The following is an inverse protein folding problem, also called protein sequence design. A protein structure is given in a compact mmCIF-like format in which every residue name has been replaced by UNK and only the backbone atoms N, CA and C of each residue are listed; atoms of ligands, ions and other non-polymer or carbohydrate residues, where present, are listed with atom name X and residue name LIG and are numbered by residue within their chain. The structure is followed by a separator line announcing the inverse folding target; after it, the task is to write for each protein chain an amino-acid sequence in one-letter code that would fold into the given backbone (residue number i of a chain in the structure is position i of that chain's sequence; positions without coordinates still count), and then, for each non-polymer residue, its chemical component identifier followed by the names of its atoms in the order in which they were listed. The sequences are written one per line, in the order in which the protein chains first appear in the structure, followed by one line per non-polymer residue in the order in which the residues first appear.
data_IF_507722781123
#
_entry.id   IF_507722781123
#
_cell.length_a   1.000
_cell.length_b   1.000
_cell.length_c   1.000
_cell.angle_alpha   90.00
_cell.angle_beta   90.00
_cell.angle_gamma   90.00
#
_symmetry.space_group_name_H-M   'P 1'
#
loop_
_entity.id
_entity.type
_entity.pdbx_description
1 polymer ?
#
# COMPACT_ATOMS: atom_id res chain seq x y z
N UNK A 1 -13.94 -21.17 -27.11
CA UNK A 1 -12.71 -21.30 -26.39
C UNK A 1 -13.78 -21.98 -24.81
N UNK A 2 -15.04 -21.66 -24.39
CA UNK A 2 -15.49 -21.96 -23.24
C UNK A 2 -15.68 -23.66 -23.06
N UNK A 3 -15.89 -24.60 -24.27
CA UNK A 3 -15.97 -25.72 -24.41
C UNK A 3 -14.74 -26.34 -24.69
N UNK A 4 -13.40 -25.93 -24.58
CA UNK A 4 -12.20 -26.73 -24.67
C UNK A 4 -11.31 -26.46 -23.35
N UNK A 5 -12.07 -26.31 -22.38
CA UNK A 5 -11.25 -26.15 -21.10
C UNK A 5 -11.64 -24.83 -20.30
N UNK A 6 -11.56 -24.91 -19.07
CA UNK A 6 -11.82 -23.99 -17.55
C UNK A 6 -11.36 -22.64 -17.62
N UNK A 7 -10.13 -22.70 -18.39
CA UNK A 7 -9.53 -21.21 -18.57
C UNK A 7 -8.79 -21.11 -20.02
N UNK A 8 -8.25 -20.34 -20.06
CA UNK A 8 -7.59 -20.00 -21.85
C UNK A 8 -6.20 -21.14 -22.02
N UNK A 9 -5.30 -21.31 -20.64
CA UNK A 9 -4.21 -21.96 -20.50
C UNK A 9 -5.27 -23.71 -21.26
N UNK A 10 -5.53 -24.39 -20.41
CA UNK A 10 -6.48 -25.25 -20.58
C UNK A 10 -6.97 -25.59 -22.32
N UNK A 11 -8.06 -24.35 -22.39
CA UNK A 11 -8.04 -24.36 -23.62
C UNK A 11 -7.55 -24.35 -24.98
N UNK A 12 -6.42 -23.50 -24.50
CA UNK A 12 -5.12 -23.63 -25.58
C UNK A 12 -4.10 -24.74 -26.10
N UNK A 13 -4.08 -25.71 -24.61
CA UNK A 13 -3.16 -26.98 -24.48
C UNK A 13 -4.28 -27.91 -25.37
N UNK A 14 -5.67 -27.92 -25.24
CA UNK A 14 -6.90 -29.03 -25.86
C UNK A 14 -6.21 -28.72 -27.54
N UNK A 15 -6.80 -27.37 -27.76
CA UNK A 15 -6.67 -27.40 -28.63
C UNK A 15 -5.62 -27.31 -29.78
N UNK A 16 -4.23 -27.17 -29.00
CA UNK A 16 -2.89 -27.80 -29.90
C UNK A 16 -2.85 -29.07 -29.81
N UNK A 17 -3.51 -29.79 -28.96
CA UNK A 17 -3.16 -31.12 -28.81
C UNK A 17 -4.23 -31.77 -29.98
N UNK A 18 -5.52 -31.69 -29.88
CA UNK A 18 -6.54 -32.24 -31.07
C UNK A 18 -5.65 -31.90 -32.43
N UNK A 19 -5.18 -30.44 -32.64
CA UNK A 19 -4.65 -30.13 -33.78
C UNK A 19 -3.37 -31.24 -34.49
N UNK A 20 -2.24 -30.85 -33.08
CA UNK A 20 -0.89 -32.31 -33.38
C UNK A 20 -1.87 -33.69 -33.75
N UNK A 21 -3.05 -34.20 -33.57
CA UNK A 21 -3.13 -34.95 -33.97
C UNK A 21 -3.74 -35.08 -35.38
N UNK A 22 -3.64 -34.25 -36.09
CA UNK A 22 -4.18 -33.59 -37.23
C UNK A 22 -5.66 -33.55 -37.40
N UNK A 23 -6.58 -33.12 -36.47
CA UNK A 23 -7.68 -33.07 -36.62
C UNK A 23 -8.02 -31.36 -37.05
N UNK A 24 -8.52 -31.11 -38.02
CA UNK A 24 -9.57 -29.66 -37.88
C UNK A 24 -10.80 -29.40 -37.19
N UNK A 25 -10.44 -27.88 -36.82
CA UNK A 25 -11.54 -27.32 -35.42
C UNK A 25 -12.43 -26.23 -36.54
N UNK A 26 -13.83 -26.37 -36.25
CA UNK A 26 -14.48 -25.20 -36.65
C UNK A 26 -15.34 -24.54 -35.71
N UNK A 27 -14.84 -23.40 -35.22
CA UNK A 27 -15.46 -22.58 -34.19
C UNK A 27 -16.56 -21.78 -34.83
N UNK A 28 -17.89 -22.33 -34.73
CA UNK A 28 -19.03 -21.77 -35.55
C UNK A 28 -19.20 -20.40 -35.50
N UNK A 29 -19.11 -20.27 -33.74
CA UNK A 29 -19.75 -18.57 -33.38
C UNK A 29 -19.06 -17.66 -34.37
N UNK A 30 -17.58 -17.86 -34.25
CA UNK A 30 -16.68 -17.12 -34.29
C UNK A 30 -16.20 -17.04 -36.34
N UNK A 31 -16.87 -17.87 -37.13
CA UNK A 31 -17.00 -18.23 -37.98
C UNK A 31 -14.95 -18.28 -38.70
N UNK A 32 -14.20 -19.18 -37.43
CA UNK A 32 -12.92 -19.34 -37.73
C UNK A 32 -12.88 -21.00 -38.31
N UNK A 33 -11.99 -21.40 -39.23
CA UNK A 33 -11.81 -22.94 -39.46
C UNK A 33 -9.87 -22.58 -39.35
N UNK A 34 -9.43 -23.83 -38.62
CA UNK A 34 -8.24 -23.88 -38.57
C UNK A 34 -7.70 -24.46 -39.47
N UNK A 35 -7.84 -25.63 -40.83
CA UNK A 35 -7.69 -25.28 -41.92
C UNK A 35 -7.28 -24.76 -42.70
N UNK A 36 -8.02 -23.64 -42.16
CA UNK A 36 -8.27 -22.07 -43.85
C UNK A 36 -7.57 -20.98 -43.07
N UNK A 37 -6.97 -20.89 -41.71
CA UNK A 37 -6.70 -19.75 -41.26
C UNK A 37 -5.69 -19.99 -40.84
N UNK A 38 -4.65 -19.03 -41.18
CA UNK A 38 -3.02 -18.94 -40.82
C UNK A 38 -2.75 -19.34 -39.44
N UNK A 39 -1.58 -19.93 -39.15
CA UNK A 39 -1.62 -20.47 -37.03
C UNK A 39 -1.18 -19.25 -36.65
N UNK A 40 -0.68 -17.73 -37.29
CA UNK A 40 -0.55 -16.82 -36.76
C UNK A 40 -1.42 -15.97 -36.22
N UNK A 41 -2.43 -15.73 -37.19
CA UNK A 41 -3.91 -15.46 -36.93
C UNK A 41 -4.57 -15.84 -36.06
N UNK A 42 -4.92 -17.20 -36.02
CA UNK A 42 -5.22 -17.86 -34.74
C UNK A 42 -4.68 -17.75 -33.50
N UNK A 43 -3.13 -17.67 -33.73
CA UNK A 43 -2.67 -17.28 -32.32
C UNK A 43 -2.65 -16.07 -32.11
N UNK A 44 -3.05 -14.82 -32.58
CA UNK A 44 -3.17 -13.25 -32.31
C UNK A 44 -4.52 -13.58 -31.89
N UNK A 45 -5.55 -14.21 -32.22
CA UNK A 45 -7.29 -14.10 -31.93
C UNK A 45 -6.93 -14.76 -30.52
N UNK A 46 -6.44 -15.60 -30.20
CA UNK A 46 -5.67 -16.33 -28.90
C UNK A 46 -5.68 -15.78 -27.87
N UNK A 47 -4.64 -14.78 -28.59
CA UNK A 47 -3.80 -14.33 -27.18
C UNK A 47 -4.77 -13.20 -27.14
N UNK A 48 -5.32 -12.43 -28.17
CA UNK A 48 -6.49 -11.49 -27.99
C UNK A 48 -7.53 -11.33 -26.56
N UNK A 49 -7.88 -12.53 -26.92
CA UNK A 49 -9.35 -13.65 -26.22
C UNK A 49 -8.62 -13.31 -24.36
N UNK A 50 -7.51 -14.01 -24.59
CA UNK A 50 -6.42 -14.05 -23.27
C UNK A 50 -6.46 -13.34 -22.60
N UNK A 51 -6.28 -12.49 -23.14
CA UNK A 51 -5.71 -10.71 -22.55
C UNK A 51 -7.00 -9.90 -22.20
N UNK A 52 -7.85 -10.47 -22.87
CA UNK A 52 -9.42 -9.78 -22.80
C UNK A 52 -9.58 -10.01 -21.76
N UNK A 53 -9.80 -11.49 -21.31
CA UNK A 53 -10.14 -12.24 -20.13
C UNK A 53 -9.05 -12.02 -18.62
N UNK A 54 -7.52 -12.08 -19.03
CA UNK A 54 -7.09 -11.08 -18.22
C UNK A 54 -6.82 -9.35 -17.14
N UNK A 55 -7.20 -8.77 -18.47
CA UNK A 55 -8.14 -7.18 -18.11
C UNK A 55 -9.21 -7.28 -17.46
N UNK A 56 -10.16 -8.25 -17.93
CA UNK A 56 -11.76 -8.42 -17.22
C UNK A 56 -11.48 -8.84 -16.09
N UNK A 57 -10.97 -9.80 -15.26
CA UNK A 57 -10.46 -10.69 -14.46
C UNK A 57 -9.48 -9.55 -13.41
N UNK A 58 -8.54 -8.46 -13.97
CA UNK A 58 -7.80 -7.30 -13.21
C UNK A 58 -8.39 -6.16 -12.57
N UNK A 59 -9.72 -6.03 -13.63
CA UNK A 59 -10.80 -4.43 -13.12
C UNK A 59 -11.68 -5.71 -12.03
N UNK A 60 -12.22 -6.52 -12.41
CA UNK A 60 -12.89 -7.08 -11.41
C UNK A 60 -12.58 -7.27 -10.15
N UNK A 61 -10.64 -7.41 -10.25
CA UNK A 61 -10.34 -8.00 -8.19
C UNK A 61 -10.26 -6.58 -8.17
N UNK A 62 -9.72 -5.66 -9.11
CA UNK A 62 -9.57 -3.70 -8.55
C UNK A 62 -10.93 -3.51 -7.95
N UNK A 63 -12.12 -3.30 -8.99
CA UNK A 63 -13.34 -3.30 -8.57
C UNK A 63 -13.68 -3.31 -7.18
N UNK A 64 -13.77 -4.93 -6.82
CA UNK A 64 -14.23 -5.50 -5.50
C UNK A 64 -12.80 -4.89 -4.34
N UNK A 65 -12.10 -4.76 -4.25
CA UNK A 65 -10.96 -3.62 -3.56
C UNK A 65 -11.05 -2.36 -3.62
N UNK A 66 -11.68 -1.79 -4.29
CA UNK A 66 -11.78 -0.30 -4.29
C UNK A 66 -13.64 -0.29 -3.63
N UNK A 67 -14.25 -1.05 -3.70
CA UNK A 67 -15.51 -0.84 -2.94
C UNK A 67 -15.29 -1.63 -1.95
N UNK A 68 -14.45 -2.44 -1.24
CA UNK A 68 -13.87 -2.68 0.07
C UNK A 68 -13.15 -1.39 0.87
N UNK A 69 -12.17 -0.52 -0.11
CA UNK A 69 -12.19 0.42 0.81
C UNK A 69 -12.56 1.54 0.96
N UNK A 70 -13.86 1.82 -0.23
CA UNK A 70 -14.59 2.66 -0.14
C UNK A 70 -15.89 2.52 1.17
N UNK A 71 -15.94 1.45 1.09
CA UNK A 71 -17.23 1.03 2.72
C UNK A 71 -16.66 0.87 3.60
N UNK A 72 -15.19 0.72 3.95
CA UNK A 72 -14.48 0.40 5.21
C UNK A 72 -14.33 -0.84 5.59
N UNK A 73 -14.91 -1.87 4.72
CA UNK A 73 -14.43 -2.98 5.15
C UNK A 73 -12.92 -3.66 4.37
N UNK A 74 -12.78 -2.99 4.09
CA UNK A 74 -11.00 -3.68 3.39
C UNK A 74 -10.21 -4.11 5.24
N UNK A 75 -9.77 -5.06 4.89
CA UNK A 75 -9.15 -5.70 5.98
C UNK A 75 -7.32 -4.68 5.95
N UNK A 76 -6.88 -4.22 4.84
CA UNK A 76 -5.71 -3.11 5.09
C UNK A 76 -6.15 -2.63 6.31
N UNK A 77 -7.44 -2.00 6.27
CA UNK A 77 -7.56 -0.78 7.60
C UNK A 77 -7.15 -1.36 9.03
N UNK A 78 -7.14 -2.35 9.24
CA UNK A 78 -6.85 -3.34 10.47
C UNK A 78 -5.64 -4.25 10.22
N UNK A 79 -4.49 -3.25 9.18
CA UNK A 79 -3.28 -4.12 9.31
C UNK A 79 -2.20 -3.85 10.31
N UNK A 80 -1.71 -4.72 11.09
CA UNK A 80 -0.90 -4.40 12.28
C UNK A 80 -0.04 -3.49 11.90
N UNK A 81 0.25 -2.58 12.90
CA UNK A 81 1.43 -2.05 12.91
C UNK A 81 2.26 -1.99 14.38
N UNK A 82 3.33 -2.34 14.70
CA UNK A 82 4.22 -2.15 15.26
C UNK A 82 3.44 -2.30 17.17
N UNK A 83 3.26 -0.46 17.56
CA UNK A 83 2.55 -0.49 18.66
C UNK A 83 0.98 -1.30 18.49
N UNK A 84 0.38 -1.52 17.54
CA UNK A 84 -1.06 -2.26 17.71
C UNK A 84 -0.80 -3.31 17.64
N UNK A 85 -1.60 -4.39 18.36
CA UNK A 85 -2.26 -5.88 18.28
C UNK A 85 -3.78 -5.50 17.50
N UNK A 86 -3.99 -7.40 17.48
CA UNK A 86 -5.66 -7.13 16.63
C UNK A 86 -6.08 -8.05 18.29
N UNK A 87 -7.02 -7.55 18.44
CA UNK A 87 -8.14 -8.10 19.13
C UNK A 87 -8.74 -9.64 19.11
N UNK A 88 -9.74 -10.11 19.72
CA UNK A 88 -10.19 -11.33 19.03
C UNK A 88 -10.98 -11.23 17.86
N UNK A 89 -11.68 -9.79 17.68
CA UNK A 89 -12.66 -10.11 16.86
C UNK A 89 -11.95 -9.04 15.14
N UNK A 90 -10.16 -9.28 14.93
CA UNK A 90 -9.38 -8.81 14.12
C UNK A 90 -9.48 -7.16 14.31
N UNK A 91 -9.76 -6.20 15.12
CA UNK A 91 -9.74 -4.76 15.05
C UNK A 91 -8.43 -4.56 15.89
N UNK A 92 -7.93 -3.64 15.84
CA UNK A 92 -6.48 -2.59 16.45
C UNK A 92 -6.92 -2.31 17.74
N UNK A 93 -6.13 -3.27 18.12
CA UNK A 93 -6.04 -2.67 19.82
C UNK A 93 -4.65 -2.13 19.91
N UNK A 94 -3.93 -1.16 21.32
CA UNK A 94 -3.28 -0.37 21.82
C UNK A 94 -2.69 -1.23 22.30
N UNK A 95 -0.89 -1.64 22.15
CA UNK A 95 0.35 -2.08 22.66
C UNK A 95 0.82 -1.41 23.62
N UNK A 96 0.43 -0.99 25.15
CA UNK A 96 0.61 -0.05 25.82
C UNK A 96 2.30 0.14 26.20
N UNK A 97 3.17 -0.92 25.94
CA UNK A 97 4.32 -1.15 26.35
C UNK A 97 5.13 -0.41 24.93
N UNK A 98 4.38 -0.56 23.57
CA UNK A 98 4.90 -0.16 22.57
C UNK A 98 4.77 1.39 22.20
N UNK A 99 2.95 1.55 22.49
CA UNK A 99 2.54 2.78 22.33
C UNK A 99 3.49 3.93 23.02
N UNK A 100 4.14 3.60 24.61
CA UNK A 100 4.82 4.21 24.87
C UNK A 100 6.27 5.04 24.44
N UNK A 101 6.23 4.00 23.59
CA UNK A 101 7.45 4.45 23.00
C UNK A 101 7.34 5.40 22.16
N UNK A 102 6.07 5.64 21.19
CA UNK A 102 5.63 6.33 20.05
C UNK A 102 5.22 7.55 20.86
N UNK A 103 4.71 7.96 22.04
CA UNK A 103 4.36 9.10 22.26
C UNK A 103 5.67 9.56 23.20
N UNK A 104 6.52 8.73 23.80
CA UNK A 104 8.07 9.30 23.90
C UNK A 104 8.82 9.73 22.29
N UNK A 105 8.54 9.41 21.51
CA UNK A 105 8.86 9.98 19.97
C UNK A 105 7.98 11.20 20.00
N UNK A 106 7.35 11.22 19.81
CA UNK A 106 5.86 12.73 19.44
C UNK A 106 6.20 13.81 20.14
N UNK A 107 6.84 13.51 21.78
CA UNK A 107 6.98 14.10 23.01
C UNK A 107 8.37 15.20 22.67
N UNK A 108 9.67 13.80 22.33
CA UNK A 108 10.81 14.46 22.31
C UNK A 108 11.00 15.43 21.37
N UNK A 109 10.36 14.86 20.02
CA UNK A 109 10.35 15.89 18.68
C UNK A 109 9.75 17.19 19.25
N UNK A 110 8.85 17.03 19.64
CA UNK A 110 7.83 18.44 20.29
C UNK A 110 9.21 19.45 21.02
N UNK A 111 10.12 18.85 21.96
CA UNK A 111 10.73 19.13 22.60
C UNK A 111 12.23 19.94 22.10
N UNK A 112 12.20 19.83 20.65
CA UNK A 112 13.29 19.85 20.27
C UNK A 112 14.08 18.91 19.63
N UNK A 113 14.13 17.74 20.27
CA UNK A 113 15.10 16.66 19.49
C UNK A 113 15.26 16.42 18.36
N UNK A 114 16.12 16.43 17.30
CA UNK A 114 16.83 16.09 16.30
C UNK A 114 16.25 14.43 15.86
N UNK A 115 15.74 13.62 15.07
CA UNK A 115 15.71 12.23 14.22
C UNK A 115 16.95 11.88 15.39
N UNK A 116 18.01 12.07 15.09
CA UNK A 116 19.57 11.85 15.54
C UNK A 116 19.36 11.72 16.78
N UNK A 117 19.10 13.00 17.59
CA UNK A 117 18.86 12.82 19.10
C UNK A 117 17.80 11.65 19.59
N UNK A 118 16.89 11.75 18.83
CA UNK A 118 15.66 10.31 19.12
C UNK A 118 16.34 9.08 19.20
N UNK A 119 16.87 8.96 18.01
CA UNK A 119 17.68 7.30 17.95
C UNK A 119 18.65 7.45 19.15
N UNK A 120 19.16 8.10 19.53
CA UNK A 120 20.48 8.05 20.54
C UNK A 120 19.45 7.93 21.92
N UNK A 121 18.75 8.32 22.13
CA UNK A 121 18.01 8.51 23.23
C UNK A 121 16.79 6.91 23.21
N UNK A 122 16.72 6.54 21.98
CA UNK A 122 15.76 4.89 22.30
C UNK A 122 16.65 4.24 22.39
N UNK A 123 18.20 4.23 21.49
CA UNK A 123 19.27 3.17 22.24
C UNK A 123 19.25 3.19 23.76
N UNK A 124 19.44 4.35 24.48
CA UNK A 124 19.84 4.48 25.97
C UNK A 124 18.98 3.57 26.56
N UNK A 125 17.52 4.02 26.02
CA UNK A 125 16.51 3.15 26.73
C UNK A 125 15.98 1.74 26.61
N UNK A 126 16.78 1.26 25.59
CA UNK A 126 17.13 -0.39 25.39
C UNK A 126 15.81 -0.79 24.84
N UNK A 127 14.89 0.81 23.83
CA UNK A 127 13.84 0.05 22.81
C UNK A 127 14.14 0.02 21.46
N UNK A 128 13.53 -1.22 21.25
CA UNK A 128 13.36 -2.45 19.95
C UNK A 128 12.83 -1.56 19.26
N UNK A 129 13.22 -1.65 18.12
CA UNK A 129 12.33 -1.22 16.57
C UNK A 129 11.22 -1.91 16.00
N UNK A 130 10.63 -1.49 15.36
CA UNK A 130 9.39 -2.56 14.84
C UNK A 130 9.96 -3.39 14.13
N UNK A 131 11.53 -3.71 13.77
CA UNK A 131 11.72 -4.91 13.42
C UNK A 131 12.28 -5.72 14.31
N UNK A 132 12.51 -5.73 15.63
CA UNK A 132 13.17 -6.11 16.66
C UNK A 132 14.88 -5.89 16.85
N UNK A 133 15.17 -4.60 16.17
CA UNK A 133 16.18 -4.05 16.08
C UNK A 133 16.53 -3.36 16.91
N UNK A 134 17.50 -3.10 18.14
CA UNK A 134 17.79 -2.77 19.09
C UNK A 134 18.49 -1.16 18.61
N UNK A 135 18.86 -0.59 17.72
CA UNK A 135 19.08 0.34 16.82
C UNK A 135 17.66 0.80 16.06
N UNK A 136 17.05 1.99 16.29
CA UNK A 136 15.85 2.73 15.34
C UNK A 136 16.76 3.13 14.14
N UNK A 137 16.33 3.15 13.14
CA UNK A 137 16.74 4.01 11.55
C UNK A 137 16.12 4.88 11.39
N UNK A 138 16.90 6.39 10.61
CA UNK A 138 16.25 7.32 10.61
C UNK A 138 15.09 7.22 9.81
N UNK A 139 14.72 6.49 9.09
CA UNK A 139 13.37 6.42 8.18
C UNK A 139 12.28 5.73 9.46
N UNK A 140 12.69 4.79 10.63
CA UNK A 140 11.67 3.79 11.30
C UNK A 140 11.49 5.18 12.14
N UNK A 141 11.69 6.30 12.88
CA UNK A 141 11.57 7.66 13.32
C UNK A 141 10.80 8.59 12.53
N UNK A 142 10.85 9.06 11.06
CA UNK A 142 10.67 9.48 10.48
C UNK A 142 8.97 8.96 9.92
N UNK A 143 9.43 7.83 9.69
CA UNK A 143 7.85 7.34 9.45
C UNK A 143 7.03 6.87 10.28
N UNK A 144 6.96 6.74 11.93
CA UNK A 144 6.83 6.99 12.74
C UNK A 144 5.44 8.76 13.58
N UNK A 145 6.62 9.99 12.64
CA UNK A 145 6.25 10.99 13.13
C UNK A 145 5.35 11.58 12.00
N UNK A 146 5.51 10.58 11.01
CA UNK A 146 3.98 11.15 9.61
C UNK A 146 3.17 10.06 9.71
N UNK A 147 3.15 8.73 10.17
CA UNK A 147 2.14 8.03 10.51
C UNK A 147 0.21 8.81 11.37
N UNK A 148 -0.60 8.75 10.21
CA UNK A 148 -1.76 9.31 10.59
C UNK A 148 -1.93 7.84 11.36
N UNK A 149 -1.68 6.96 11.51
CA UNK A 149 -2.29 5.54 11.99
C UNK A 149 -2.18 5.74 13.52
N UNK A 150 -1.42 6.55 14.24
CA UNK A 150 -1.23 7.19 15.56
C UNK A 150 -2.55 8.03 15.83
N UNK A 151 -3.47 8.56 15.63
CA UNK A 151 -4.64 9.28 15.49
C UNK A 151 -5.83 8.59 15.64
N UNK A 152 -5.75 7.41 15.24
CA UNK A 152 -6.98 6.55 14.96
C UNK A 152 -7.00 6.39 13.43
N UNK A 153 -6.78 7.25 12.83
CA UNK A 153 -7.04 7.58 11.00
C UNK A 153 -6.22 6.34 10.35
N UNK A 154 -7.00 5.82 9.21
CA UNK A 154 -6.22 4.98 8.69
C UNK A 154 -6.94 5.09 7.05
N UNK A 155 -5.17 5.43 6.09
CA UNK A 155 -5.88 5.70 4.86
C UNK A 155 -5.25 4.52 4.46
N UNK A 156 -5.77 4.60 3.29
CA UNK A 156 -5.46 2.81 2.10
C UNK A 156 -5.22 3.86 0.70
N UNK A 157 -4.08 3.39 -0.46
CA UNK A 157 -4.71 4.11 -1.29
C UNK A 157 -5.59 3.30 -2.28
N UNK A 158 -6.34 3.65 -3.22
CA UNK A 158 -6.58 3.64 -4.36
C UNK A 158 -6.47 2.23 -5.23
N UNK A 159 -6.91 1.37 -5.50
CA UNK A 159 -6.28 0.26 -6.32
C UNK A 159 -6.28 0.65 -7.32
N UNK A 160 -4.97 0.85 -8.07
CA UNK A 160 -4.98 0.89 -9.43
C UNK A 160 -4.48 2.93 -10.23
N UNK A 161 -4.17 3.54 -8.44
CA UNK A 161 -4.29 5.31 -8.38
C UNK A 161 -3.39 5.32 -6.94
N UNK A 162 -2.30 5.33 -7.14
CA UNK A 162 -1.54 5.24 -5.77
C UNK A 162 -1.06 6.95 -5.03
N UNK A 163 -1.68 8.11 -5.72
CA UNK A 163 -2.29 9.29 -5.49
C UNK A 163 -3.24 9.24 -5.04
N UNK A 164 -4.45 9.06 -5.09
CA UNK A 164 -5.71 9.08 -4.21
C UNK A 164 -6.08 7.98 -2.99
N UNK A 165 -6.39 8.02 -2.37
CA UNK A 165 -6.15 7.51 -0.79
C UNK A 165 -8.08 7.47 -0.23
N UNK A 166 -8.43 6.16 -0.23
CA UNK A 166 -9.59 6.52 0.94
C UNK A 166 -9.36 6.56 2.34
N UNK A 167 -9.96 7.79 3.05
CA UNK A 167 -9.13 7.86 4.68
C UNK A 167 -11.14 7.28 5.60
N UNK A 168 -10.20 6.05 6.32
CA UNK A 168 -10.91 6.21 7.39
C UNK A 168 -10.88 6.67 8.66
N UNK A 169 -11.82 7.40 9.64
CA UNK A 169 -11.41 8.40 10.42
C UNK A 169 -12.08 7.50 11.53
N UNK A 170 -11.00 8.09 12.66
CA UNK A 170 -11.79 7.27 13.78
C UNK A 170 -11.93 5.64 13.92
N UNK A 171 -11.18 5.13 12.95
CA UNK A 171 -11.24 3.20 12.39
C UNK A 171 -10.94 2.44 13.91
N UNK A 172 -10.33 3.29 14.95
CA UNK A 172 -9.54 2.85 16.05
C UNK A 172 -8.88 4.02 16.86
N UNK A 173 -8.61 3.43 18.32
CA UNK A 173 -8.18 3.87 19.05
C UNK A 173 -6.83 5.13 19.22
N UNK A 174 -6.49 5.78 18.50
CA UNK A 174 -5.24 6.83 18.78
C UNK A 174 -4.61 6.77 19.76
N UNK A 175 -2.85 6.67 19.45
CA UNK A 175 -2.30 6.93 20.75
C UNK A 175 -1.76 8.25 20.78
N UNK A 176 -2.04 8.77 19.89
CA UNK A 176 -1.61 10.30 20.08
C UNK A 176 -3.37 11.29 19.57
N UNK A 177 -2.99 12.54 20.55
CA UNK A 177 -4.16 13.37 19.58
C UNK A 177 -3.96 13.88 18.20
N UNK A 178 -4.82 14.33 17.66
CA UNK A 178 -4.90 14.79 16.15
C UNK A 178 -4.16 15.70 16.52
N UNK A 179 -4.40 16.77 17.69
CA UNK A 179 -3.46 18.25 17.81
C UNK A 179 -1.98 17.87 18.10
N UNK A 180 -1.19 16.69 18.53
CA UNK A 180 -0.02 16.30 18.52
C UNK A 180 0.32 16.36 17.38
N UNK A 181 -0.34 15.37 15.92
CA UNK A 181 0.36 15.29 15.36
C UNK A 181 0.47 16.43 14.21
N UNK A 182 -0.74 17.06 14.36
CA UNK A 182 -0.65 18.34 13.31
C UNK A 182 0.39 19.07 13.85
N UNK A 183 0.61 18.97 15.53
CA UNK A 183 1.66 20.38 15.55
C UNK A 183 3.25 19.58 15.52
N UNK A 184 3.23 18.18 14.91
CA UNK A 184 4.75 17.14 14.43
C UNK A 184 4.63 17.55 12.92
N UNK A 185 3.89 17.76 12.34
CA UNK A 185 3.76 17.93 10.65
C UNK A 185 4.46 19.53 10.33
N UNK A 186 3.79 20.42 11.56
CA UNK A 186 3.85 21.79 11.74
C UNK A 186 5.45 21.84 11.73
N UNK A 187 6.07 21.11 13.03
CA UNK A 187 7.37 21.10 13.16
C UNK A 187 8.61 20.79 12.08
N UNK A 188 7.93 19.59 11.44
CA UNK A 188 8.78 19.10 10.28
C UNK A 188 8.57 20.07 9.29
N UNK A 189 7.52 20.53 8.83
CA UNK A 189 8.03 21.93 7.69
C UNK A 189 8.49 22.53 8.06
N UNK A 190 8.79 23.36 9.55
CA UNK A 190 9.39 24.16 9.78
C UNK A 190 10.66 23.74 9.71
N UNK A 191 11.01 22.72 10.32
CA UNK A 191 12.64 21.96 10.21
C UNK A 191 12.86 21.38 8.95
N UNK A 192 12.37 21.48 8.32
CA UNK A 192 12.48 21.12 6.53
C UNK A 192 14.23 22.48 5.84
N UNK A 193 14.64 21.67 5.25
CA UNK A 193 15.68 22.74 4.42
C UNK A 193 14.97 22.86 3.14
N UNK A 194 13.43 22.47 2.52
CA UNK A 194 12.82 22.74 1.78
C UNK A 194 11.72 23.09 1.71
N UNK A 195 11.46 24.23 0.77
CA UNK A 195 10.05 25.90 0.62
C UNK A 195 9.35 24.96 -0.71
N UNK A 196 7.97 24.75 -0.50
CA UNK A 196 7.54 24.93 -1.69
C UNK A 196 6.61 26.49 -2.36
N UNK A 197 6.97 27.17 -2.90
CA UNK A 197 6.64 27.97 -3.28
C UNK A 197 5.07 27.98 -3.79
N UNK A 198 4.63 28.91 -4.12
CA UNK A 198 2.65 29.24 -4.38
C UNK A 198 2.76 28.80 -5.93
N UNK A 199 3.90 28.67 -6.82
CA UNK A 199 4.34 28.41 -7.69
C UNK A 199 4.38 27.08 -8.17
N UNK A 200 4.25 25.87 -6.75
CA UNK A 200 4.99 24.69 -6.81
C UNK A 200 6.27 24.65 -7.16
N UNK A 201 7.04 25.39 -6.94
CA UNK A 201 8.88 25.28 -7.33
C UNK A 201 9.19 25.66 -5.76
N UNK A 202 10.34 24.59 -6.02
CA UNK A 202 10.86 23.91 -4.97
C UNK A 202 12.48 24.30 -4.39
N UNK A 203 12.36 25.55 -3.06
CA UNK A 203 13.49 26.23 -3.14
C UNK A 203 14.37 25.36 -1.77
N UNK A 204 15.35 25.77 -1.66
CA UNK A 204 16.11 25.21 -0.63
C UNK A 204 16.23 26.55 0.70
N UNK A 205 15.96 26.35 1.52
CA UNK A 205 16.02 27.40 2.93
C UNK A 205 18.09 27.84 2.63
N UNK A 206 18.08 29.11 2.97
CA UNK A 206 19.43 29.46 3.41
C UNK A 206 20.03 28.99 4.83
N UNK A 207 18.68 29.06 5.41
CA UNK A 207 18.89 28.65 7.18
C UNK A 207 18.42 27.07 7.30
N UNK A 208 19.41 26.72 8.37
CA UNK A 208 19.55 24.84 8.42
C UNK A 208 18.91 24.82 9.95
N UNK A 209 18.01 24.37 10.31
CA UNK A 209 17.65 23.58 11.81
C UNK A 209 18.60 23.10 12.46
N UNK A 210 19.31 23.49 13.40
CA UNK A 210 20.62 22.84 14.36
C UNK A 210 19.44 22.53 15.94
N UNK A 211 19.57 21.56 15.88
CA UNK A 211 19.00 20.79 17.13
C UNK A 211 19.60 21.30 18.77
N UNK A 212 21.19 22.14 18.28
CA UNK A 212 22.21 22.39 19.01
C UNK A 212 21.96 23.90 19.53
N UNK A 213 21.27 23.79 20.86
CA UNK A 213 20.85 25.71 21.62
C UNK A 213 22.53 25.90 22.14
#
# INVERSE_FOLDING_TARGET
MSRFGRDTKEGLETIRKIRSCGTRIIFETDKIDTETVDDELSLSVIQACSQAENDWRSENIRFGLKHRAEDGTSGLYNRVCYDYKKDKHGMLIIDEDQAQVVRDIFGWYLKGLSIGGIIKRLKSRSGKSPKGKDIWNKRAVESTLTRRKYTGDVAIAVPGNASCQYLNTYHHAGIISKETFEAVEIEMAARSNVEVLEDETVKRKSKKYSSKR
#
